data_IF_230721545613
#
_entry.id   IF_230721545613
#
_cell.length_a   1.000
_cell.length_b   1.000
_cell.length_c   1.000
_cell.angle_alpha   90.00
_cell.angle_beta   90.00
_cell.angle_gamma   90.00
#
_symmetry.space_group_name_H-M   'P 1'
#
loop_
_entity.id
_entity.type
_entity.pdbx_description
1 polymer ?
#
# COMPACT_ATOMS: atom_id res chain seq x y z
N UNK A 1 -2.02 -44.16 -4.57
CA UNK A 1 -0.77 -44.30 -3.44
C UNK A 1 -0.44 -43.18 -2.41
N UNK A 2 -1.56 -42.61 -2.25
CA UNK A 2 -0.78 -41.27 -1.31
C UNK A 2 0.21 -41.03 -0.76
N UNK A 3 1.18 -41.33 -0.84
CA UNK A 3 2.73 -41.10 -0.58
C UNK A 3 2.23 -39.29 0.56
N UNK A 4 2.59 -40.01 1.43
CA UNK A 4 2.38 -38.79 2.48
C UNK A 4 3.78 -37.64 2.08
N UNK A 5 2.71 -36.48 2.09
CA UNK A 5 3.30 -35.07 1.61
C UNK A 5 3.77 -34.83 3.00
N UNK A 6 3.12 -35.48 4.23
CA UNK A 6 4.03 -35.55 5.66
C UNK A 6 5.31 -35.36 6.21
N UNK A 7 5.97 -36.42 5.18
CA UNK A 7 7.44 -36.54 5.83
C UNK A 7 8.56 -35.97 5.15
N UNK A 8 8.47 -34.93 4.37
CA UNK A 8 9.38 -33.96 3.54
C UNK A 8 9.53 -32.41 4.28
N UNK A 9 8.44 -32.22 5.16
CA UNK A 9 8.40 -30.58 5.19
C UNK A 9 8.57 -31.06 7.12
N UNK A 10 9.51 -30.77 7.59
CA UNK A 10 9.90 -31.11 9.05
C UNK A 10 10.58 -29.78 9.42
N UNK A 11 10.18 -28.72 10.31
CA UNK A 11 10.32 -27.41 10.83
C UNK A 11 11.56 -27.23 11.13
N UNK A 12 12.55 -28.49 11.25
CA UNK A 12 13.95 -28.18 11.06
C UNK A 12 14.66 -27.76 10.01
N UNK A 13 13.75 -28.51 8.92
CA UNK A 13 14.60 -28.51 7.68
C UNK A 13 13.80 -27.33 6.55
N UNK A 14 12.79 -26.42 6.99
CA UNK A 14 11.84 -25.25 6.28
C UNK A 14 12.88 -24.50 5.73
N UNK A 15 13.95 -24.17 5.98
CA UNK A 15 15.12 -23.12 5.22
C UNK A 15 15.49 -24.32 4.08
N UNK A 16 16.16 -25.57 4.20
CA UNK A 16 16.42 -26.74 3.60
C UNK A 16 15.51 -26.86 2.47
N UNK A 17 14.14 -26.76 2.83
CA UNK A 17 13.12 -27.59 1.92
C UNK A 17 12.99 -25.46 0.95
N UNK A 18 12.94 -24.71 1.67
CA UNK A 18 12.84 -23.53 0.62
C UNK A 18 13.96 -23.22 -0.26
N UNK A 19 15.32 -23.74 0.23
CA UNK A 19 16.47 -24.05 -0.77
C UNK A 19 16.26 -24.50 -1.64
N UNK A 20 15.78 -25.92 -1.27
CA UNK A 20 15.78 -26.91 -2.33
C UNK A 20 14.63 -26.84 -3.60
N UNK A 21 13.41 -25.84 -3.52
CA UNK A 21 12.46 -25.44 -4.16
C UNK A 21 12.80 -24.49 -5.10
N UNK A 22 14.04 -23.09 -4.32
CA UNK A 22 14.60 -22.65 -4.80
C UNK A 22 15.68 -22.58 -5.90
N UNK A 23 16.17 -23.62 -5.61
CA UNK A 23 17.19 -24.80 -7.14
C UNK A 23 16.29 -25.05 -7.57
N UNK A 24 15.49 -26.31 -7.49
CA UNK A 24 14.37 -26.51 -8.27
C UNK A 24 13.11 -25.34 -9.31
N UNK A 25 13.17 -24.07 -8.92
CA UNK A 25 13.03 -23.31 -10.02
C UNK A 25 13.96 -22.31 -10.70
N UNK A 26 15.17 -22.59 -10.40
CA UNK A 26 15.91 -22.33 -11.09
C UNK A 26 16.34 -23.37 -12.53
N UNK A 27 16.56 -24.95 -11.55
CA UNK A 27 16.55 -25.82 -12.70
C UNK A 27 15.76 -27.12 -11.76
N UNK A 28 14.86 -27.42 -12.58
CA UNK A 28 14.37 -28.80 -11.80
C UNK A 28 15.15 -30.28 -12.28
N UNK A 29 16.02 -30.06 -12.60
CA UNK A 29 17.24 -31.38 -12.62
C UNK A 29 18.42 -31.21 -11.53
N UNK A 30 18.01 -30.47 -10.64
CA UNK A 30 18.89 -29.32 -9.66
C UNK A 30 18.71 -30.45 -7.99
N UNK A 31 18.07 -31.10 -8.17
CA UNK A 31 17.17 -31.47 -6.89
C UNK A 31 17.15 -33.18 -7.52
N UNK A 32 16.93 -34.10 -6.19
CA UNK A 32 16.75 -35.27 -6.43
C UNK A 32 15.47 -35.69 -6.82
N UNK A 33 14.97 -36.78 -7.50
CA UNK A 33 13.47 -37.10 -8.06
C UNK A 33 12.47 -37.16 -7.59
N UNK A 34 12.56 -37.46 -6.29
CA UNK A 34 11.87 -37.79 -5.13
C UNK A 34 11.28 -35.87 -4.71
N UNK A 35 12.10 -35.09 -4.76
CA UNK A 35 11.60 -33.72 -4.89
C UNK A 35 11.32 -33.06 -6.09
N UNK A 36 11.68 -33.09 -7.25
CA UNK A 36 11.21 -32.98 -8.51
C UNK A 36 9.71 -33.11 -8.29
N UNK A 37 9.53 -34.74 -8.11
CA UNK A 37 8.17 -35.33 -7.92
C UNK A 37 7.33 -34.26 -7.23
N UNK A 38 7.69 -34.57 -6.25
CA UNK A 38 7.02 -33.28 -4.95
C UNK A 38 6.94 -32.24 -5.20
N UNK A 39 7.60 -31.34 -5.92
CA UNK A 39 7.33 -29.76 -6.39
C UNK A 39 6.72 -29.51 -7.74
N UNK A 40 6.88 -30.60 -8.26
CA UNK A 40 5.61 -30.36 -9.07
C UNK A 40 3.76 -31.22 -9.00
N UNK A 41 4.03 -31.63 -8.20
CA UNK A 41 2.81 -31.92 -7.73
C UNK A 41 1.90 -31.00 -6.97
N UNK A 42 2.34 -30.10 -6.34
CA UNK A 42 1.97 -28.85 -5.46
C UNK A 42 1.30 -28.21 -6.38
N UNK A 43 0.29 -27.82 -5.11
CA UNK A 43 -1.16 -27.17 -5.69
C UNK A 43 -0.32 -25.51 -6.11
N UNK A 44 -1.05 -25.04 -6.74
CA UNK A 44 -0.36 -23.91 -6.93
C UNK A 44 -0.37 -22.76 -5.47
N UNK A 45 -1.37 -23.04 -4.39
CA UNK A 45 -1.28 -22.19 -3.25
C UNK A 45 -0.27 -22.95 -2.47
N UNK A 46 0.21 -23.73 -2.33
CA UNK A 46 1.65 -24.14 -1.72
C UNK A 46 3.30 -23.53 -2.52
N UNK A 47 2.45 -23.55 -3.86
CA UNK A 47 3.71 -22.93 -4.65
C UNK A 47 4.06 -21.72 -4.45
N UNK A 48 2.71 -20.86 -4.18
CA UNK A 48 2.77 -19.73 -3.70
C UNK A 48 3.91 -18.90 -2.46
N UNK A 49 3.33 -20.40 -0.96
CA UNK A 49 3.48 -20.23 0.05
C UNK A 49 4.94 -20.19 0.41
N UNK A 50 6.19 -21.59 -1.07
CA UNK A 50 6.81 -21.48 -0.97
C UNK A 50 7.45 -20.10 -1.17
N UNK A 51 7.53 -19.78 -2.34
CA UNK A 51 7.93 -18.77 -2.99
C UNK A 51 7.98 -17.24 -2.29
N UNK A 52 6.56 -17.07 -1.25
CA UNK A 52 6.70 -16.42 0.08
C UNK A 52 7.63 -16.56 0.69
N UNK A 53 7.84 -17.83 1.23
CA UNK A 53 9.17 -17.90 2.51
C UNK A 53 10.78 -17.55 2.09
N UNK A 54 10.49 -17.35 0.46
CA UNK A 54 11.96 -16.59 0.40
C UNK A 54 11.99 -15.42 -0.07
N UNK A 55 11.22 -14.57 1.14
CA UNK A 55 11.19 -13.17 0.91
C UNK A 55 12.03 -12.52 1.89
N UNK A 56 12.20 -11.63 1.26
CA UNK A 56 13.00 -10.11 2.10
C UNK A 56 12.63 -10.03 3.73
N UNK A 57 14.25 -10.13 4.76
CA UNK A 57 14.00 -9.82 5.76
C UNK A 57 13.64 -8.45 5.90
N UNK A 58 12.58 -8.00 6.60
CA UNK A 58 12.11 -6.86 7.33
C UNK A 58 12.60 -6.06 8.27
N UNK A 59 14.08 -5.24 8.18
CA UNK A 59 14.43 -4.17 9.21
C UNK A 59 13.06 -3.13 9.39
N UNK A 60 12.72 -3.04 10.16
CA UNK A 60 11.73 -2.04 10.87
C UNK A 60 12.46 -0.47 10.49
N UNK A 61 12.30 0.17 8.85
CA UNK A 61 12.78 1.16 8.68
C UNK A 61 11.74 2.49 8.98
N UNK A 62 12.43 3.46 9.43
CA UNK A 62 12.24 4.41 9.51
C UNK A 62 10.57 5.41 9.20
N UNK A 63 9.51 5.57 10.43
CA UNK A 63 8.88 5.87 10.52
C UNK A 63 8.19 6.62 9.42
N UNK A 64 7.45 6.92 8.59
CA UNK A 64 7.11 8.18 7.12
C UNK A 64 6.23 9.19 8.35
N UNK A 65 7.20 9.88 8.60
CA UNK A 65 6.75 11.17 9.16
C UNK A 65 6.13 12.17 8.37
N UNK A 66 4.83 12.31 8.26
CA UNK A 66 4.19 13.65 7.49
C UNK A 66 4.19 15.13 8.29
N UNK A 67 4.32 15.91 7.44
CA UNK A 67 4.51 17.34 7.91
C UNK A 67 6.20 17.89 8.14
N UNK A 68 7.05 16.93 7.89
CA UNK A 68 8.84 17.27 8.17
C UNK A 68 9.29 18.19 7.08
N UNK A 69 9.31 19.54 6.95
CA UNK A 69 10.16 19.88 6.16
C UNK A 69 11.57 19.52 5.94
N UNK A 70 11.94 19.71 5.02
CA UNK A 70 12.70 18.66 4.66
C UNK A 70 14.42 19.38 4.59
N UNK A 71 14.57 20.12 5.75
CA UNK A 71 16.07 20.39 5.57
C UNK A 71 16.88 20.08 7.26
N UNK A 72 16.51 18.81 7.73
CA UNK A 72 16.98 17.52 8.28
C UNK A 72 17.11 16.10 8.27
N UNK A 73 16.26 16.02 7.50
CA UNK A 73 16.01 14.70 6.99
C UNK A 73 16.56 13.91 5.68
N UNK A 74 17.32 14.90 4.94
CA UNK A 74 17.83 14.58 3.83
C UNK A 74 18.65 13.97 3.85
N UNK A 75 19.63 14.58 5.29
CA UNK A 75 20.47 13.34 5.70
C UNK A 75 20.66 12.48 6.21
N UNK A 76 19.68 11.79 6.82
CA UNK A 76 19.03 10.91 7.06
C UNK A 76 17.87 9.94 6.52
N UNK A 77 17.70 10.56 5.17
CA UNK A 77 17.44 9.64 4.70
C UNK A 77 18.14 9.84 3.17
N UNK A 78 19.28 10.16 3.02
CA UNK A 78 20.36 10.04 1.94
C UNK A 78 20.77 8.68 2.25
N UNK A 79 20.42 7.56 2.72
CA UNK A 79 20.69 6.00 2.89
C UNK A 79 20.68 6.10 1.50
N UNK A 80 21.26 5.75 0.61
CA UNK A 80 21.48 5.20 -1.22
C UNK A 80 21.03 3.24 -0.82
N UNK A 81 19.41 3.06 -0.35
CA UNK A 81 18.72 1.84 -0.86
C UNK A 81 18.37 1.74 -2.02
N UNK A 82 18.88 2.96 -2.59
CA UNK A 82 18.59 2.74 -4.40
C UNK A 82 20.41 2.80 -5.29
N UNK A 83 20.90 1.65 -5.84
CA UNK A 83 21.68 1.60 -6.40
C UNK A 83 23.34 1.28 -5.37
N UNK A 84 23.43 -0.09 -5.23
CA UNK A 84 24.52 -0.79 -5.68
C UNK A 84 24.62 -2.10 -6.72
N UNK A 85 24.63 -1.59 -7.54
CA UNK A 85 25.21 -2.80 -8.55
C UNK A 85 25.35 -4.39 -7.60
N UNK A 86 25.00 -5.37 -8.39
CA UNK A 86 25.63 -6.17 -7.68
C UNK A 86 26.59 -6.63 -8.34
N UNK A 87 27.91 -7.00 -7.90
CA UNK A 87 28.92 -7.23 -8.13
C UNK A 87 29.19 -7.94 -7.42
N UNK A 88 29.71 -9.11 -8.21
CA UNK A 88 29.51 -10.96 -7.76
C UNK A 88 30.37 -10.35 -6.74
N UNK A 89 30.28 -10.89 -5.25
CA UNK A 89 31.02 -11.46 -4.44
C UNK A 89 30.95 -13.13 -4.33
N UNK A 90 32.11 -13.15 -5.06
CA UNK A 90 32.87 -14.70 -4.68
C UNK A 90 32.99 -14.91 -3.09
N UNK A 91 31.64 -15.35 -2.99
CA UNK A 91 31.88 -16.07 -1.56
C UNK A 91 31.62 -17.59 -1.49
N UNK A 92 33.69 -18.16 -1.62
CA UNK A 92 34.12 -19.06 -1.02
C UNK A 92 33.88 -18.88 0.77
N UNK A 93 32.95 -19.95 0.93
CA UNK A 93 32.82 -19.99 2.32
C UNK A 93 34.16 -20.59 2.51
N UNK A 94 34.79 -19.83 3.76
CA UNK A 94 35.53 -21.02 4.46
C UNK A 94 35.23 -22.42 5.48
N UNK A 95 35.82 -23.28 4.85
CA UNK A 95 35.51 -24.62 5.21
C UNK A 95 34.72 -24.97 6.47
N UNK A 96 34.04 -25.84 6.92
CA UNK A 96 33.41 -26.32 7.31
C UNK A 96 34.04 -27.88 7.97
N UNK A 97 35.22 -27.61 8.03
CA UNK A 97 36.10 -29.18 8.59
C UNK A 97 36.27 -29.02 9.67
N UNK A 98 35.30 -29.41 10.54
CA UNK A 98 35.51 -29.45 12.09
C UNK A 98 34.54 -29.99 13.17
N UNK A 99 34.17 -31.42 13.09
CA UNK A 99 33.72 -31.97 14.33
C UNK A 99 31.99 -31.54 14.87
N UNK A 100 30.89 -32.08 14.43
CA UNK A 100 29.82 -32.38 14.90
C UNK A 100 30.14 -33.30 16.16
N UNK A 101 30.01 -32.68 17.58
CA UNK A 101 29.87 -33.99 18.47
C UNK A 101 28.83 -35.15 18.48
N UNK A 102 29.02 -36.27 18.43
CA UNK A 102 28.43 -37.19 18.65
C UNK A 102 27.32 -37.30 19.47
N UNK A 103 26.33 -36.62 19.34
CA UNK A 103 25.26 -36.93 20.54
C UNK A 103 24.40 -38.28 19.92
N UNK A 104 25.01 -39.17 20.31
CA UNK A 104 23.77 -40.93 20.02
C UNK A 104 23.70 -40.84 21.05
N UNK A 105 22.97 -40.56 22.10
CA UNK A 105 21.89 -42.24 22.63
C UNK A 105 20.47 -41.32 23.40
N UNK A 106 19.34 -41.85 22.33
CA UNK A 106 18.52 -42.72 23.70
C UNK A 106 17.51 -41.59 23.37
N UNK A 107 17.12 -40.87 22.08
CA UNK A 107 15.59 -40.63 22.14
C UNK A 107 14.81 -41.16 21.41
N UNK A 108 13.56 -41.86 22.05
CA UNK A 108 12.77 -42.38 20.92
C UNK A 108 12.46 -41.84 19.33
N UNK A 109 13.30 -41.94 18.45
CA UNK A 109 12.86 -41.65 17.12
C UNK A 109 11.58 -41.39 16.46
N UNK A 110 10.47 -41.98 17.04
CA UNK A 110 8.93 -41.21 16.82
C UNK A 110 9.07 -40.19 17.57
N UNK A 111 9.06 -40.42 18.57
CA UNK A 111 8.78 -38.83 19.81
C UNK A 111 9.60 -37.81 19.00
N UNK A 112 10.23 -38.30 18.39
CA UNK A 112 11.16 -36.60 17.77
C UNK A 112 10.82 -36.84 15.89
N UNK A 113 10.68 -37.53 15.42
CA UNK A 113 9.60 -37.48 14.26
C UNK A 113 8.26 -36.29 14.27
N UNK A 114 7.62 -37.16 15.05
CA UNK A 114 6.44 -36.59 15.40
C UNK A 114 6.46 -34.74 15.78
N UNK A 115 7.17 -34.55 16.79
CA UNK A 115 7.56 -32.96 17.18
C UNK A 115 7.86 -32.62 16.13
N UNK A 116 8.72 -32.53 15.08
CA UNK A 116 9.30 -31.94 13.89
C UNK A 116 8.39 -31.73 12.81
N UNK A 117 7.09 -32.63 12.68
CA UNK A 117 5.88 -32.81 11.75
C UNK A 117 5.11 -31.77 12.71
N UNK A 118 4.64 -31.75 13.47
CA UNK A 118 3.91 -30.55 14.49
C UNK A 118 4.81 -29.43 13.85
N UNK A 119 6.04 -29.26 14.25
CA UNK A 119 6.67 -27.85 14.02
C UNK A 119 6.18 -27.32 12.37
N UNK A 120 6.59 -28.62 11.44
CA UNK A 120 6.44 -28.13 9.88
C UNK A 120 4.72 -27.75 9.97
N UNK A 121 4.09 -28.52 10.36
CA UNK A 121 2.60 -28.01 10.20
C UNK A 121 2.59 -26.16 10.64
N UNK A 122 2.90 -26.58 11.87
CA UNK A 122 2.28 -25.42 12.29
C UNK A 122 3.40 -24.22 11.56
N UNK A 123 4.31 -24.00 10.69
CA UNK A 123 4.48 -23.21 10.31
C UNK A 123 3.89 -22.97 8.85
N UNK A 124 3.70 -24.23 8.32
CA UNK A 124 2.88 -23.98 7.26
C UNK A 124 1.31 -23.35 7.44
N UNK A 125 1.05 -23.52 8.59
CA UNK A 125 -0.30 -22.87 9.06
C UNK A 125 -0.22 -21.76 9.28
N UNK A 126 0.97 -21.04 9.99
CA UNK A 126 1.02 -19.68 10.21
C UNK A 126 1.54 -18.83 8.76
N UNK A 127 2.10 -19.20 7.98
CA UNK A 127 2.40 -18.48 6.51
C UNK A 127 1.19 -18.74 5.66
N UNK A 128 0.12 -19.97 5.95
CA UNK A 128 -1.12 -19.74 4.82
C UNK A 128 -2.35 -18.74 5.92
N UNK A 129 -1.95 -18.42 7.08
CA UNK A 129 -3.18 -17.08 7.84
C UNK A 129 -2.03 -15.99 7.61
N UNK A 130 -1.03 -16.06 7.51
CA UNK A 130 -0.30 -14.02 7.23
C UNK A 130 -0.84 -14.20 5.54
N UNK A 131 -0.54 -15.23 4.84
CA UNK A 131 -1.01 -15.06 3.69
C UNK A 131 -2.56 -14.61 3.34
N UNK A 132 -3.36 -14.90 3.90
CA UNK A 132 -4.97 -15.15 3.81
C UNK A 132 -5.34 -13.45 4.61
N UNK A 133 -4.68 -12.98 5.17
CA UNK A 133 -4.81 -11.24 5.96
C UNK A 133 -4.10 -10.61 5.03
N UNK A 134 -2.98 -11.01 3.86
CA UNK A 134 -2.65 -9.97 3.02
C UNK A 134 -3.48 -9.76 1.72
N UNK A 135 -4.29 -11.18 1.82
CA UNK A 135 -5.34 -11.11 0.10
C UNK A 135 -6.90 -10.77 1.20
N UNK A 136 -7.01 -11.01 2.06
CA UNK A 136 -8.33 -10.98 2.96
C UNK A 136 -8.52 -9.98 3.88
N UNK A 137 -7.35 -9.40 4.71
CA UNK A 137 -7.15 -8.82 5.70
C UNK A 137 -8.38 -7.64 5.67
N UNK A 138 -8.38 -6.20 4.48
CA UNK A 138 -9.26 -5.66 4.46
C UNK A 138 -10.95 -5.75 4.81
N UNK A 139 -11.00 -7.07 4.39
CA UNK A 139 -12.40 -7.55 4.74
C UNK A 139 -13.10 -7.24 6.34
N UNK A 140 -11.77 -7.10 7.15
CA UNK A 140 -11.93 -6.95 8.48
C UNK A 140 -11.83 -5.93 8.79
N UNK A 141 -11.11 -4.78 8.16
CA UNK A 141 -11.27 -3.49 8.43
C UNK A 141 -11.82 -2.36 8.55
N UNK A 142 -11.79 -1.64 10.07
CA UNK A 142 -12.91 -0.74 10.11
C UNK A 142 -12.88 0.17 9.70
N UNK A 143 -13.47 0.75 8.69
CA UNK A 143 -14.23 1.38 7.72
C UNK A 143 -15.80 2.27 8.18
N UNK A 144 -15.92 2.24 9.28
CA UNK A 144 -17.62 2.30 9.65
C UNK A 144 -17.21 3.77 10.69
N UNK A 145 -17.17 4.72 11.23
CA UNK A 145 -16.29 5.29 11.92
C UNK A 145 -17.88 5.35 12.87
N UNK A 146 -19.16 5.32 12.78
CA UNK A 146 -21.01 5.28 13.03
C UNK A 146 -20.76 3.88 13.52
N UNK A 147 -20.13 3.23 13.34
CA UNK A 147 -20.56 1.67 13.83
C UNK A 147 -21.72 0.91 13.20
N UNK A 148 -22.33 1.15 12.24
CA UNK A 148 -23.45 1.19 11.76
C UNK A 148 -23.56 -0.37 10.95
N UNK A 149 -22.25 -0.44 10.66
CA UNK A 149 -22.26 -2.02 10.42
C UNK A 149 -21.74 -2.57 11.29
N UNK A 150 -22.19 -3.93 10.97
CA UNK A 150 -22.27 -5.26 12.63
C UNK A 150 -20.39 -5.84 11.82
N UNK A 151 -19.60 -6.08 13.26
CA UNK A 151 -18.27 -6.63 12.90
C UNK A 151 -18.60 -8.29 13.04
N UNK A 152 -18.64 -8.62 11.90
CA UNK A 152 -18.59 -10.44 11.56
C UNK A 152 -16.89 -10.58 11.07
N UNK A 153 -16.56 -11.47 12.26
CA UNK A 153 -15.29 -11.78 11.28
C UNK A 153 -15.61 -12.45 10.50
N UNK A 154 -14.80 -12.49 9.43
CA UNK A 154 -14.53 -13.49 8.23
C UNK A 154 -13.97 -14.52 8.54
N UNK A 155 -14.46 -15.97 8.11
CA UNK A 155 -13.87 -17.11 8.13
C UNK A 155 -12.53 -17.42 8.10
N UNK A 156 -12.34 -17.15 6.97
CA UNK A 156 -11.04 -17.49 6.86
C UNK A 156 -9.87 -16.45 7.70
N UNK A 157 -10.37 -15.61 7.84
CA UNK A 157 -9.56 -15.02 9.55
C UNK A 157 -9.22 -15.25 10.62
N UNK A 158 -10.39 -16.31 10.68
CA UNK A 158 -10.53 -16.93 11.77
C UNK A 158 -8.67 -18.15 12.31
N UNK A 159 -8.14 -17.83 13.28
CA UNK A 159 -6.54 -19.13 13.26
C UNK A 159 -7.51 -20.24 13.21
N UNK A 160 -8.46 -20.56 13.86
CA UNK A 160 -8.65 -21.73 14.01
C UNK A 160 -8.97 -22.54 13.05
N UNK A 161 -8.98 -22.01 11.63
CA UNK A 161 -9.19 -22.76 10.50
C UNK A 161 -7.81 -22.83 10.03
N UNK A 162 -6.63 -22.21 10.18
CA UNK A 162 -5.54 -23.22 10.19
C UNK A 162 -5.21 -23.84 11.34
N UNK A 163 -5.70 -24.13 11.96
CA UNK A 163 -5.50 -25.40 14.04
C UNK A 163 -5.12 -24.73 14.32
N UNK A 164 -4.68 -23.34 14.79
CA UNK A 164 -4.50 -22.99 16.27
C UNK A 164 -5.31 -22.70 16.85
N UNK A 165 -5.83 -23.08 18.14
CA UNK A 165 -6.22 -23.04 18.74
C UNK A 165 -5.96 -22.42 19.73
N UNK A 166 -6.68 -22.10 21.11
CA UNK A 166 -6.14 -21.06 22.34
C UNK A 166 -4.98 -21.90 23.10
N UNK A 167 -5.14 -22.95 22.89
CA UNK A 167 -3.77 -23.40 23.87
C UNK A 167 -2.29 -23.64 23.09
N UNK A 168 -2.95 -23.43 21.55
CA UNK A 168 -1.48 -22.97 20.97
C UNK A 168 -1.08 -21.65 20.42
N UNK A 169 -1.74 -20.46 20.87
CA UNK A 169 -1.88 -19.67 20.73
C UNK A 169 -0.21 -18.98 21.11
N UNK A 170 0.53 -18.87 22.35
CA UNK A 170 1.56 -18.78 23.01
C UNK A 170 2.62 -19.64 22.41
N UNK A 171 2.33 -20.42 21.83
CA UNK A 171 3.66 -21.36 21.46
C UNK A 171 4.60 -20.77 19.69
N UNK A 172 5.88 -20.79 20.36
CA UNK A 172 7.05 -20.13 19.12
C UNK A 172 6.83 -21.10 18.11
N UNK A 173 6.52 -20.49 16.97
CA UNK A 173 6.26 -21.02 15.88
C UNK A 173 7.65 -20.61 14.89
N UNK A 174 8.51 -21.35 14.00
CA UNK A 174 9.28 -20.25 12.79
C UNK A 174 8.69 -20.09 11.75
N UNK A 175 9.29 -18.71 11.23
CA UNK A 175 8.01 -18.21 10.19
C UNK A 175 8.90 -17.26 9.35
N UNK A 176 10.39 -17.86 9.34
CA UNK A 176 11.55 -17.49 8.46
C UNK A 176 11.80 -15.84 8.18
N UNK A 177 10.99 -15.51 9.16
CA UNK A 177 11.63 -13.38 8.38
C UNK A 177 10.23 -13.08 7.63
N UNK A 178 9.09 -13.69 7.97
CA UNK A 178 8.31 -13.24 6.51
C UNK A 178 7.37 -11.94 7.57
N UNK A 179 7.56 -11.62 8.84
CA UNK A 179 6.93 -10.61 9.37
C UNK A 179 7.93 -9.85 9.78
N UNK A 180 8.83 -9.90 9.51
CA UNK A 180 10.69 -9.76 9.99
C UNK A 180 10.67 -9.93 11.49
N UNK A 181 10.18 -10.84 11.92
CA UNK A 181 10.55 -12.18 12.63
C UNK A 181 11.02 -13.73 12.48
N UNK A 182 12.43 -14.34 12.86
CA UNK A 182 12.51 -15.68 12.83
C UNK A 182 11.68 -16.51 13.22
N UNK A 183 11.41 -16.09 14.69
CA UNK A 183 10.36 -17.18 14.98
C UNK A 183 9.01 -16.02 15.91
N UNK A 184 7.90 -16.37 15.64
CA UNK A 184 6.45 -16.16 16.69
C UNK A 184 5.95 -16.42 17.23
N UNK A 185 5.07 -16.17 17.99
CA UNK A 185 3.94 -16.91 18.23
C UNK A 185 2.79 -16.66 17.50
N UNK A 186 1.67 -17.70 17.23
CA UNK A 186 0.21 -17.24 16.41
C UNK A 186 -0.86 -15.87 17.26
N UNK A 187 -0.57 -15.61 18.50
CA UNK A 187 -1.06 -14.28 19.09
C UNK A 187 -0.19 -13.11 18.73
N UNK A 188 1.36 -13.11 18.78
CA UNK A 188 1.92 -11.93 17.76
C UNK A 188 1.65 -11.88 16.95
N UNK A 189 1.80 -13.00 16.13
CA UNK A 189 1.18 -13.34 14.34
C UNK A 189 -0.02 -12.07 13.98
N UNK A 190 -1.30 -12.54 14.63
CA UNK A 190 -2.39 -12.30 14.81
C UNK A 190 -2.68 -10.60 15.27
N UNK A 191 -1.43 -10.34 15.97
CA UNK A 191 -1.56 -8.95 16.40
C UNK A 191 -0.60 -8.19 15.75
N UNK A 192 0.18 -8.66 15.05
CA UNK A 192 0.64 -7.84 13.73
C UNK A 192 -0.43 -7.66 12.49
N UNK A 193 -1.03 -9.02 12.10
CA UNK A 193 -1.48 -9.22 10.77
C UNK A 193 -2.93 -7.99 11.40
N UNK A 194 -4.05 -7.82 12.52
CA UNK A 194 -4.99 -6.92 12.73
C UNK A 194 -4.30 -5.85 12.67
N UNK A 195 -2.90 -5.19 13.11
CA UNK A 195 -2.64 -4.00 12.97
C UNK A 195 -2.44 -3.59 11.72
N UNK A 196 -1.85 -4.37 10.97
CA UNK A 196 -1.93 -4.54 9.75
C UNK A 196 -3.04 -4.27 8.48
N UNK A 197 -3.51 -4.96 8.33
CA UNK A 197 -4.67 -5.12 7.64
C UNK A 197 -6.23 -4.81 7.86
N UNK A 198 -6.09 -4.60 9.53
CA UNK A 198 -7.72 -5.17 9.95
C UNK A 198 -8.15 -3.49 10.70
N UNK A 199 -7.04 -2.55 10.28
CA UNK A 199 -7.52 -1.74 11.27
C UNK A 199 -8.47 -0.46 10.56
N UNK A 200 -8.06 1.19 10.62
CA UNK A 200 -8.95 1.88 10.04
C UNK A 200 -8.71 1.96 8.17
N UNK A 201 -7.73 1.02 8.04
CA UNK A 201 -7.26 1.05 6.41
C UNK A 201 -7.05 -0.20 5.92
N UNK A 202 -7.91 -0.27 4.54
CA UNK A 202 -7.49 -1.47 3.82
C UNK A 202 -6.94 -1.66 2.78
N UNK A 203 -6.34 -2.47 2.75
CA UNK A 203 -5.21 -2.79 1.25
C UNK A 203 -5.37 -3.98 0.46
N UNK A 204 -5.23 -3.52 -0.44
CA UNK A 204 -5.66 -5.04 -1.44
C UNK A 204 -4.42 -4.79 -2.84
N UNK A 205 -3.58 -5.49 -2.94
CA UNK A 205 -2.35 -5.68 -3.58
C UNK A 205 -1.66 -7.02 -4.21
N UNK A 206 -2.91 -8.03 -3.46
CA UNK A 206 -2.06 -9.01 -3.90
C UNK A 206 -2.01 -9.99 -5.35
N UNK A 207 -3.08 -9.05 -5.96
CA UNK A 207 -3.96 -8.33 -7.52
C UNK A 207 -2.42 -8.64 -8.02
N UNK A 208 -1.49 -7.92 -8.13
CA UNK A 208 -0.67 -7.21 -8.40
C UNK A 208 0.25 -8.26 -9.21
N UNK A 209 0.63 -8.38 -10.40
CA UNK A 209 1.02 -9.37 -10.93
C UNK A 209 2.94 -9.35 -10.84
N UNK A 210 3.53 -8.08 -11.02
CA UNK A 210 4.97 -7.71 -10.77
C UNK A 210 5.36 -8.21 -9.35
N UNK A 211 5.80 -9.07 -9.25
CA UNK A 211 6.61 -9.65 -7.95
C UNK A 211 7.41 -8.42 -7.04
N UNK A 212 7.89 -7.57 -7.90
CA UNK A 212 8.91 -6.14 -7.40
C UNK A 212 7.88 -5.38 -6.54
N UNK A 213 6.64 -4.92 -7.47
CA UNK A 213 5.84 -4.45 -7.29
C UNK A 213 5.10 -4.56 -6.02
N UNK A 214 4.69 -5.55 -5.64
CA UNK A 214 3.98 -5.84 -4.89
C UNK A 214 4.61 -6.27 -3.60
N UNK A 215 6.24 -6.86 -4.02
CA UNK A 215 7.20 -6.95 -2.47
C UNK A 215 7.18 -5.58 -2.08
N UNK A 216 7.12 -4.77 -2.80
CA UNK A 216 7.69 -3.21 -2.40
C UNK A 216 6.18 -2.06 -1.41
N UNK A 217 5.43 -3.10 -2.03
CA UNK A 217 4.19 -2.54 -1.17
C UNK A 217 4.01 -3.06 0.09
N UNK A 218 3.97 -4.07 0.08
CA UNK A 218 4.17 -5.05 1.27
C UNK A 218 5.05 -4.60 2.06
N UNK A 219 6.15 -4.42 1.72
CA UNK A 219 7.26 -3.94 2.63
C UNK A 219 7.02 -3.39 3.31
N UNK A 220 6.37 -1.75 2.63
CA UNK A 220 5.81 -0.93 3.16
C UNK A 220 4.72 -0.63 4.07
N UNK A 221 4.19 -1.59 3.74
CA UNK A 221 2.87 -1.52 4.45
C UNK A 221 2.97 -2.46 6.01
N UNK A 222 3.65 -3.52 5.68
CA UNK A 222 3.87 -4.02 6.84
C UNK A 222 5.50 -4.01 7.82
N UNK A 223 6.30 -3.26 7.65
CA UNK A 223 7.11 -2.61 7.99
C UNK A 223 6.67 -1.00 9.22
N UNK A 224 5.70 -0.86 8.33
CA UNK A 224 5.16 0.44 9.40
C UNK A 224 4.07 -0.34 10.41
N UNK A 225 3.27 -1.48 10.30
CA UNK A 225 2.33 -2.40 10.22
C UNK A 225 1.25 -1.14 9.98
N UNK A 226 1.18 -0.64 8.45
CA UNK A 226 -0.17 0.26 8.33
C UNK A 226 0.26 1.04 8.81
N UNK A 227 0.99 2.08 9.86
CA UNK A 227 0.40 3.03 10.97
C UNK A 227 1.59 4.15 10.64
N UNK A 228 1.22 5.02 10.81
CA UNK A 228 1.98 6.57 10.55
C UNK A 228 2.18 7.77 11.93
N UNK A 229 3.20 8.01 12.01
CA UNK A 229 3.37 7.97 13.51
C UNK A 229 3.43 10.13 12.80
N UNK A 230 2.89 11.22 13.22
CA UNK A 230 2.71 11.82 12.46
C UNK A 230 3.46 12.97 13.95
N UNK A 231 4.37 14.07 13.63
CA UNK A 231 5.12 14.93 14.46
C UNK A 231 4.11 15.86 14.48
N UNK A 232 4.36 16.73 15.85
CA UNK A 232 3.51 17.78 16.32
C UNK A 232 2.76 18.62 15.27
N UNK A 233 4.46 19.25 14.23
CA UNK A 233 3.96 20.13 13.56
C UNK A 233 3.38 19.54 11.90
N UNK A 234 2.98 17.90 12.08
CA UNK A 234 2.74 17.68 11.10
C UNK A 234 1.22 17.35 11.30
N UNK A 235 0.87 17.25 12.59
CA UNK A 235 -0.49 17.19 12.95
C UNK A 235 -0.96 18.22 13.05
N UNK A 236 -0.60 19.51 13.34
CA UNK A 236 -0.91 21.01 13.15
C UNK A 236 -0.99 21.58 12.18
N UNK A 237 -0.38 21.23 10.89
CA UNK A 237 -0.53 21.00 9.80
C UNK A 237 -2.10 20.40 8.67
N UNK A 238 -2.05 19.28 9.01
CA UNK A 238 -2.96 18.30 9.12
C UNK A 238 -4.76 19.05 9.36
N UNK A 239 -4.17 19.20 10.78
CA UNK A 239 -5.90 20.36 11.67
C UNK A 239 -5.88 21.73 11.06
N UNK A 240 -5.27 22.39 10.63
CA UNK A 240 -5.23 23.59 9.75
C UNK A 240 -5.76 23.73 8.42
N UNK A 241 -5.34 22.24 7.70
CA UNK A 241 -5.75 21.96 6.23
C UNK A 241 -7.48 21.96 6.18
N UNK A 242 -8.00 20.84 7.64
CA UNK A 242 -9.53 20.66 7.70
C UNK A 242 -9.90 21.60 8.21
N UNK A 243 -9.38 22.56 8.87
CA UNK A 243 -10.07 23.76 9.56
C UNK A 243 -10.29 24.83 8.51
N UNK A 244 -9.34 24.60 7.65
CA UNK A 244 -9.23 25.58 6.18
C UNK A 244 -10.42 25.44 5.21
N UNK A 245 -10.37 24.18 4.88
CA UNK A 245 -11.31 23.30 4.07
C UNK A 245 -12.77 23.20 4.94
N UNK A 246 -12.91 22.79 5.77
CA UNK A 246 -14.67 22.92 6.29
C UNK A 246 -14.83 24.58 6.43
N UNK A 247 -14.05 25.43 6.88
CA UNK A 247 -14.55 27.08 7.33
C UNK A 247 -14.59 27.13 6.05
N UNK A 248 -14.14 27.20 5.13
CA UNK A 248 -14.03 27.86 3.54
C UNK A 248 -15.65 26.96 3.37
N UNK A 249 -16.34 25.89 3.37
CA UNK A 249 -17.65 25.43 2.82
C UNK A 249 -18.97 25.56 3.79
N UNK A 250 -18.63 25.97 5.11
CA UNK A 250 -19.24 26.43 6.31
C UNK A 250 -19.53 28.02 5.72
N UNK A 251 -18.49 28.77 5.36
CA UNK A 251 -18.83 30.22 5.01
C UNK A 251 -19.60 30.33 3.45
N UNK A 252 -19.28 29.66 2.68
CA UNK A 252 -20.32 29.77 1.28
C UNK A 252 -21.83 28.93 1.74
N UNK A 253 -22.27 27.88 2.94
CA UNK A 253 -22.87 27.52 3.02
C UNK A 253 -24.25 28.63 3.52
N UNK A 254 -23.56 29.30 4.76
CA UNK A 254 -24.18 30.90 4.91
C UNK A 254 -24.50 32.17 4.57
N UNK A 255 -23.50 32.11 3.31
CA UNK A 255 -23.58 33.22 2.30
C UNK A 255 -23.96 33.26 1.15
N UNK A 256 -24.00 31.77 0.53
CA UNK A 256 -24.95 31.37 -0.83
C UNK A 256 -25.87 30.13 -0.50
N UNK A 257 -26.93 30.55 0.65
CA UNK A 257 -28.40 29.83 0.30
C UNK A 257 -28.94 30.04 -1.07
N UNK A 258 -28.79 28.04 -0.73
CA UNK A 258 -29.58 28.08 -1.75
C UNK A 258 -28.98 27.92 -3.24
N UNK A 259 -27.57 28.23 -3.69
CA UNK A 259 -27.00 27.79 -4.43
C UNK A 259 -25.74 26.42 -4.50
N UNK A 260 -25.78 25.51 -5.52
CA UNK A 260 -25.39 24.02 -5.19
C UNK A 260 -23.55 24.97 -4.89
N UNK A 261 -23.23 23.50 -3.91
CA UNK A 261 -21.69 24.08 -3.63
C UNK A 261 -21.01 22.73 -3.87
N UNK A 262 -21.50 21.68 -3.77
CA UNK A 262 -20.93 20.14 -3.42
C UNK A 262 -19.73 20.24 -2.79
N UNK A 263 -20.26 20.18 -1.31
CA UNK A 263 -19.07 20.60 -0.32
C UNK A 263 -18.12 19.20 -0.57
N UNK A 264 -17.39 19.16 0.19
CA UNK A 264 -16.43 17.56 0.71
C UNK A 264 -17.58 16.74 2.07
N UNK A 265 -17.92 17.52 2.96
CA UNK A 265 -18.85 17.47 4.06
C UNK A 265 -18.24 15.49 4.63
N UNK A 266 -17.58 16.02 5.59
CA UNK A 266 -17.06 14.84 5.78
C UNK A 266 -15.40 13.83 5.66
N UNK A 267 -15.23 14.50 4.16
CA UNK A 267 -13.94 14.29 3.72
C UNK A 267 -12.88 14.97 3.19
N UNK A 268 -13.27 16.21 4.27
CA UNK A 268 -12.07 17.40 4.36
C UNK A 268 -10.77 17.18 4.50
N UNK A 269 -10.42 15.96 4.74
CA UNK A 269 -9.60 15.09 5.10
C UNK A 269 -8.49 14.87 3.63
N UNK A 270 -8.92 15.07 2.60
CA UNK A 270 -8.56 14.88 0.84
C UNK A 270 -7.85 16.11 0.71
N UNK A 271 -7.92 17.34 1.22
CA UNK A 271 -7.06 18.15 0.93
C UNK A 271 -5.94 18.27 1.84
N UNK A 272 -5.52 17.59 3.20
CA UNK A 272 -4.55 16.97 3.81
C UNK A 272 -3.68 16.10 2.46
N UNK A 273 -4.46 15.46 2.42
CA UNK A 273 -3.87 14.36 1.34
C UNK A 273 -3.19 14.33 -0.03
N UNK A 274 -4.26 15.38 -0.86
CA UNK A 274 -3.23 16.33 -1.89
C UNK A 274 -2.17 17.23 -1.80
N UNK A 275 -2.30 17.75 -0.59
CA UNK A 275 -1.15 18.56 -0.39
C UNK A 275 0.03 17.81 -0.04
N UNK A 276 0.21 16.57 0.31
CA UNK A 276 1.02 16.05 0.37
C UNK A 276 1.50 14.80 -0.20
N UNK A 277 0.43 14.74 -1.01
CA UNK A 277 0.80 13.76 -2.44
C UNK A 277 1.47 14.17 -3.31
N UNK A 278 1.05 16.11 -3.81
CA UNK A 278 1.86 16.26 -4.43
C UNK A 278 3.09 16.85 -3.63
N UNK A 279 3.25 17.26 -2.99
CA UNK A 279 4.93 17.92 -1.90
C UNK A 279 5.93 16.57 -2.20
N UNK A 280 5.27 15.37 -1.61
CA UNK A 280 5.94 14.24 -1.75
C UNK A 280 5.88 13.60 -3.23
N UNK A 281 5.48 13.74 -3.63
CA UNK A 281 5.71 13.52 -5.96
C UNK A 281 6.77 14.55 -6.19
N UNK A 282 7.10 15.55 -5.75
CA UNK A 282 7.73 16.96 -6.41
C UNK A 282 8.96 16.80 -5.44
N UNK A 283 9.21 16.28 -4.41
CA UNK A 283 10.87 15.93 -3.53
C UNK A 283 11.16 14.04 -4.91
N UNK A 284 10.47 13.61 -5.22
CA UNK A 284 10.64 12.38 -5.92
C UNK A 284 11.10 12.44 -7.78
N UNK A 285 10.74 14.14 -8.17
CA UNK A 285 11.33 14.87 -9.51
C UNK A 285 9.92 14.48 -10.01
N UNK A 286 8.79 14.75 -9.46
CA UNK A 286 7.60 14.91 -10.53
C UNK A 286 7.52 16.28 -10.88
N UNK A 287 7.24 16.70 -11.96
CA UNK A 287 7.16 18.31 -12.50
C UNK A 287 5.51 18.87 -12.86
N UNK A 288 4.46 17.71 -13.44
CA UNK A 288 3.40 17.85 -13.43
C UNK A 288 2.80 17.20 -12.85
N UNK A 289 1.29 17.48 -12.50
CA UNK A 289 0.17 16.77 -12.16
C UNK A 289 -1.04 17.28 -12.69
N UNK A 290 -1.57 16.36 -13.69
CA UNK A 290 -3.04 16.27 -13.93
C UNK A 290 -4.01 15.81 -12.98
N UNK A 291 -4.84 16.46 -12.48
CA UNK A 291 -6.05 16.41 -11.93
C UNK A 291 -7.24 16.04 -12.17
N UNK A 292 -8.11 15.15 -12.24
CA UNK A 292 -9.32 14.67 -12.56
C UNK A 292 -10.56 14.61 -11.39
N UNK A 293 -11.30 15.13 -11.53
CA UNK A 293 -12.39 15.30 -10.35
C UNK A 293 -13.85 15.86 -10.72
N UNK A 294 -14.66 14.94 -10.21
CA UNK A 294 -16.56 15.41 -10.56
C UNK A 294 -16.65 16.92 -9.62
N UNK A 295 -17.47 16.81 -9.44
CA UNK A 295 -18.23 18.66 -8.73
C UNK A 295 -17.54 18.18 -7.25
N UNK A 296 -18.06 17.25 -6.79
CA UNK A 296 -18.20 17.54 -5.30
C UNK A 296 -16.69 17.17 -4.72
N UNK A 297 -16.43 18.38 -3.79
CA UNK A 297 -15.01 19.37 -3.30
C UNK A 297 -14.13 20.32 -4.26
N UNK A 298 -14.74 20.60 -5.85
CA UNK A 298 -14.32 20.98 -6.90
C UNK A 298 -13.91 21.77 -5.87
N UNK A 299 -14.87 23.08 -5.85
CA UNK A 299 -14.60 24.12 -5.14
C UNK A 299 -13.72 24.22 -3.88
N UNK A 300 -13.74 23.21 -3.03
CA UNK A 300 -12.16 23.68 -1.99
C UNK A 300 -10.86 23.12 -2.47
N UNK A 301 -10.66 21.95 -3.63
CA UNK A 301 -9.86 22.26 -4.60
C UNK A 301 -9.39 23.13 -5.01
N UNK A 302 -9.92 23.96 -5.85
CA UNK A 302 -10.00 25.05 -6.42
C UNK A 302 -9.11 26.31 -5.77
N UNK A 303 -9.53 26.13 -4.54
CA UNK A 303 -8.91 27.50 -3.15
C UNK A 303 -8.02 26.78 -3.02
N UNK A 304 -7.98 25.43 -2.39
CA UNK A 304 -6.77 25.34 -1.72
C UNK A 304 -6.06 24.65 -1.55
N UNK A 305 -6.31 23.44 -3.03
CA UNK A 305 -4.59 23.11 -3.66
C UNK A 305 -4.46 23.99 -5.18
N UNK A 306 -5.53 24.54 -5.61
CA UNK A 306 -4.94 25.31 -7.13
C UNK A 306 -4.87 26.74 -6.57
N UNK A 307 -4.70 27.08 -5.58
CA UNK A 307 -4.41 28.65 -5.23
C UNK A 307 -5.16 29.56 -5.80
N UNK A 308 -6.91 29.31 -5.91
CA UNK A 308 -7.34 30.22 -6.68
C UNK A 308 -8.47 31.43 -5.72
N UNK A 309 -7.72 32.53 -5.99
CA UNK A 309 -7.98 33.45 -4.92
C UNK A 309 -9.61 33.75 -4.54
N UNK A 310 -10.00 33.41 -3.31
CA UNK A 310 -11.07 33.65 -2.55
C UNK A 310 -12.16 34.80 -3.61
N UNK A 311 -11.80 35.68 -3.56
CA UNK A 311 -12.40 36.98 -4.02
C UNK A 311 -12.74 36.44 -5.94
N UNK A 312 -11.85 35.74 -6.06
CA UNK A 312 -12.30 35.37 -7.62
C UNK A 312 -13.58 34.49 -7.64
N UNK A 313 -13.30 33.73 -7.10
CA UNK A 313 -14.80 32.35 -6.45
C UNK A 313 -16.08 33.68 -6.02
N UNK A 314 -16.05 34.27 -4.82
CA UNK A 314 -16.96 34.92 -4.35
C UNK A 314 -17.60 35.72 -5.24
N UNK A 315 -16.56 36.14 -6.33
CA UNK A 315 -17.26 36.87 -7.68
C UNK A 315 -18.05 36.25 -8.87
N UNK A 316 -17.92 35.38 -8.99
CA UNK A 316 -18.65 33.94 -9.54
C UNK A 316 -19.34 33.63 -8.94
N UNK A 317 -19.78 33.33 -7.58
CA UNK A 317 -20.87 33.13 -6.64
C UNK A 317 -21.93 34.51 -6.53
N UNK A 318 -21.50 35.66 -7.23
CA UNK A 318 -22.58 36.73 -7.38
C UNK A 318 -22.90 37.57 -8.83
N UNK A 319 -22.53 36.39 -9.77
CA UNK A 319 -22.73 36.53 -11.50
C UNK A 319 -21.66 38.05 -11.93
N UNK A 320 -20.83 38.24 -11.05
CA UNK A 320 -19.51 39.16 -11.48
C UNK A 320 -18.59 38.70 -12.22
N UNK A 321 -19.25 38.11 -13.39
CA UNK A 321 -17.79 37.77 -14.15
C UNK A 321 -16.68 38.40 -14.88
N UNK A 322 -15.53 38.57 -14.62
CA UNK A 322 -14.56 39.86 -15.76
C UNK A 322 -15.35 39.55 -16.57
N UNK A 323 -15.43 40.43 -17.73
CA UNK A 323 -15.40 40.90 -18.75
C UNK A 323 -14.01 40.49 -19.37
N UNK A 324 -14.09 39.58 -20.05
CA UNK A 324 -12.48 39.44 -20.58
C UNK A 324 -13.15 37.77 -21.38
N UNK A 325 -13.40 38.55 -22.66
CA UNK A 325 -13.45 37.50 -23.68
C UNK A 325 -14.94 37.32 -24.42
N UNK A 326 -15.52 37.94 -25.31
CA UNK A 326 -16.41 37.79 -26.12
C UNK A 326 -16.70 35.87 -26.70
N UNK A 327 -16.33 35.08 -26.15
CA UNK A 327 -16.80 33.80 -25.90
C UNK A 327 -17.87 34.09 -25.73
N UNK A 328 -19.37 34.00 -27.00
CA UNK A 328 -20.17 33.29 -26.57
C UNK A 328 -20.21 31.96 -26.07
N UNK A 329 -19.74 31.72 -24.72
CA UNK A 329 -19.93 30.42 -24.20
C UNK A 329 -21.55 30.32 -23.30
N UNK A 330 -22.26 29.75 -24.11
CA UNK A 330 -23.33 29.15 -22.75
C UNK A 330 -22.73 28.76 -21.84
N UNK A 331 -23.17 29.30 -20.90
CA UNK A 331 -22.29 29.82 -19.20
C UNK A 331 -22.84 28.52 -18.41
N UNK A 332 -21.52 27.80 -18.88
CA UNK A 332 -21.00 26.65 -17.97
C UNK A 332 -21.01 26.64 -16.64
N UNK A 333 -21.52 25.93 -16.13
CA UNK A 333 -21.38 25.74 -14.37
C UNK A 333 -19.97 25.95 -13.89
N UNK A 334 -19.65 26.92 -12.98
CA UNK A 334 -18.48 27.16 -12.29
C UNK A 334 -17.91 25.49 -11.92
N UNK A 335 -18.14 24.71 -11.94
CA UNK A 335 -17.81 23.60 -11.31
C UNK A 335 -17.34 22.67 -12.38
N UNK A 336 -17.61 23.14 -13.63
CA UNK A 336 -17.09 22.11 -14.87
C UNK A 336 -15.71 22.67 -15.17
N UNK A 337 -15.75 24.32 -14.85
CA UNK A 337 -14.13 24.89 -15.45
C UNK A 337 -12.82 24.29 -14.95
N UNK A 338 -12.37 24.27 -16.03
CA UNK A 338 -10.88 23.78 -15.28
C UNK A 338 -9.75 24.69 -15.09
N UNK A 339 -8.68 24.77 -14.69
CA UNK A 339 -7.54 25.87 -13.82
C UNK A 339 -6.39 25.14 -14.03
N UNK A 340 -5.15 25.73 -14.32
CA UNK A 340 -4.15 25.64 -14.00
C UNK A 340 -2.96 26.73 -12.96
N UNK A 341 -2.50 26.09 -12.24
CA UNK A 341 -1.30 27.03 -11.44
C UNK A 341 0.34 25.90 -11.23
N UNK A 342 0.52 26.67 -10.78
CA UNK A 342 2.00 26.48 -10.24
C UNK A 342 2.19 26.41 -8.86
N UNK A 343 2.97 25.29 -7.96
CA UNK A 343 2.62 25.55 -7.13
C UNK A 343 4.59 25.20 -6.48
N UNK A 344 4.38 25.61 -5.46
CA UNK A 344 6.21 25.59 -5.19
C UNK A 344 6.12 24.49 -3.60
N UNK A 345 6.86 23.73 -3.64
CA UNK A 345 7.41 22.90 -2.43
C UNK A 345 8.85 22.42 -2.12
N UNK A 346 9.47 23.22 -1.14
CA UNK A 346 10.60 22.86 -0.91
C UNK A 346 11.60 23.40 -2.00
N UNK A 347 11.25 24.42 -2.68
CA UNK A 347 11.99 24.79 -4.27
C UNK A 347 11.69 23.75 -4.89
N UNK A 348 10.60 23.18 -5.15
CA UNK A 348 10.62 22.22 -6.48
C UNK A 348 9.27 22.91 -7.09
N UNK A 349 9.17 23.25 -8.01
CA UNK A 349 7.99 23.57 -8.80
C UNK A 349 7.07 22.81 -9.42
N UNK A 350 5.74 22.72 -9.06
CA UNK A 350 4.99 21.85 -9.58
C UNK A 350 3.84 22.37 -10.25
N UNK A 351 3.83 21.84 -11.45
CA UNK A 351 2.58 22.38 -12.43
C UNK A 351 1.10 21.66 -12.22
N UNK A 352 0.15 22.18 -11.66
CA UNK A 352 -0.76 21.57 -11.68
C UNK A 352 -2.07 21.90 -12.51
N UNK A 353 -2.42 21.49 -13.06
CA UNK A 353 -3.75 20.93 -14.26
C UNK A 353 -5.09 20.22 -13.86
N UNK A 354 -5.97 21.31 -13.44
CA UNK A 354 -7.31 20.99 -13.11
C UNK A 354 -7.92 20.35 -14.24
N UNK A 355 -8.26 19.11 -15.05
CA UNK A 355 -9.38 19.56 -16.48
C UNK A 355 -11.01 19.77 -16.22
N UNK A 356 -10.97 20.09 -17.14
CA UNK A 356 -12.80 20.79 -17.35
C UNK A 356 -13.19 19.51 -17.17
N UNK A 357 -14.78 19.16 -16.66
CA UNK A 357 -15.40 17.89 -17.14
C UNK A 357 -16.76 18.35 -16.69
N UNK A 358 -17.52 17.64 -17.60
CA UNK A 358 -19.10 17.66 -17.43
C UNK A 358 -19.33 16.90 -15.86
N UNK A 359 -21.12 17.29 -15.79
CA UNK A 359 -20.88 16.20 -14.07
C UNK A 359 -21.14 14.98 -14.48
N UNK A 360 -21.19 14.66 -15.53
CA UNK A 360 -20.99 13.30 -15.81
C UNK A 360 -19.97 12.42 -14.87
N UNK A 361 -20.53 11.61 -13.95
CA UNK A 361 -19.19 10.97 -12.79
C UNK A 361 -18.40 9.99 -14.17
N UNK A 362 -16.88 9.74 -13.58
CA UNK A 362 -15.49 9.28 -14.32
C UNK A 362 -15.75 9.82 -15.40
N UNK A 363 -16.41 10.41 -16.59
CA UNK A 363 -15.92 10.43 -18.26
C UNK A 363 -14.61 11.46 -18.05
N UNK A 364 -14.51 12.25 -16.64
CA UNK A 364 -12.53 12.74 -16.88
C UNK A 364 -11.60 11.83 -16.81
N UNK A 365 -11.48 10.34 -16.47
CA UNK A 365 -10.89 9.37 -16.69
C UNK A 365 -9.79 9.35 -17.11
N UNK A 366 -10.80 9.33 -18.46
CA UNK A 366 -10.16 8.56 -20.08
C UNK A 366 -9.55 10.22 -20.72
N UNK A 367 -10.29 11.28 -20.72
CA UNK A 367 -9.51 12.63 -20.80
C UNK A 367 -8.46 12.76 -20.07
N UNK A 368 -8.16 12.48 -18.46
CA UNK A 368 -6.79 13.06 -17.99
C UNK A 368 -5.95 11.49 -18.20
N UNK A 369 -6.06 10.85 -18.84
CA UNK A 369 -5.50 9.44 -19.17
C UNK A 369 -4.74 10.00 -20.23
N UNK A 370 -5.66 10.37 -21.49
CA UNK A 370 -5.09 11.12 -22.62
C UNK A 370 -4.27 11.71 -22.51
N UNK A 371 -4.00 12.83 -21.99
CA UNK A 371 -3.65 14.00 -21.54
C UNK A 371 -2.01 13.70 -20.71
N UNK A 372 -2.68 13.22 -19.80
CA UNK A 372 -0.99 12.48 -19.28
C UNK A 372 -0.07 12.03 -20.15
N UNK A 373 -0.42 10.88 -21.00
CA UNK A 373 0.47 10.02 -21.46
C UNK A 373 0.52 10.96 -23.05
N UNK A 374 0.31 12.43 -23.42
CA UNK A 374 0.33 12.63 -24.43
C UNK A 374 1.95 14.05 -24.12
N UNK A 375 1.49 14.40 -23.13
CA UNK A 375 2.58 15.45 -21.94
C UNK A 375 3.65 14.57 -21.62
N UNK A 376 3.48 13.31 -21.43
CA UNK A 376 4.95 12.31 -21.25
C UNK A 376 5.43 12.13 -22.62
N UNK A 377 5.13 11.79 -23.52
CA UNK A 377 5.25 11.96 -25.10
C UNK A 377 5.73 13.20 -25.34
N UNK A 378 5.17 14.11 -24.97
CA UNK A 378 5.47 15.49 -25.83
C UNK A 378 6.98 15.95 -25.47
N UNK A 379 7.44 15.27 -23.50
CA UNK A 379 8.91 16.28 -22.78
C UNK A 379 9.81 14.38 -23.25
N UNK A 380 9.07 13.52 -23.26
CA UNK A 380 10.41 12.06 -23.74
C UNK A 380 10.11 11.56 -22.12
N UNK A 381 9.02 11.55 -21.12
CA UNK A 381 8.87 10.59 -20.23
C UNK A 381 8.69 9.67 -20.58
N UNK A 382 9.41 8.33 -21.10
CA UNK A 382 9.71 7.12 -21.76
C UNK A 382 8.81 6.07 -19.98
N UNK A 383 9.69 6.20 -19.01
CA UNK A 383 9.91 6.17 -17.80
C UNK A 383 8.75 6.45 -17.24
N UNK A 384 7.90 7.39 -17.59
CA UNK A 384 6.72 8.29 -16.89
C UNK A 384 6.45 8.45 -15.19
N UNK A 385 7.70 8.94 -15.03
CA UNK A 385 8.12 9.91 -13.75
C UNK A 385 8.05 10.60 -13.63
N UNK A 386 7.57 11.76 -14.53
CA UNK A 386 7.73 13.00 -14.15
C UNK A 386 6.24 14.13 -14.55
N UNK A 387 5.34 13.06 -14.83
CA UNK A 387 4.08 13.34 -15.10
C UNK A 387 2.98 12.28 -14.56
N UNK A 388 2.03 12.81 -13.24
CA UNK A 388 1.09 12.17 -12.88
C UNK A 388 -0.17 12.05 -13.03
N UNK A 389 -1.32 11.79 -13.35
CA UNK A 389 -2.79 11.68 -13.22
C UNK A 389 -3.22 11.40 -12.13
N UNK A 390 -4.01 12.14 -11.33
CA UNK A 390 -4.77 12.57 -9.96
C UNK A 390 -6.14 12.02 -10.04
N UNK A 391 -6.71 10.92 -10.30
CA UNK A 391 -8.28 10.93 -9.98
C UNK A 391 -9.02 11.08 -8.85
N UNK A 392 -9.77 11.59 -8.42
CA UNK A 392 -10.56 11.32 -7.03
C UNK A 392 -12.36 11.23 -7.39
N UNK A 393 -12.61 10.16 -6.90
CA UNK A 393 -14.37 10.14 -7.61
C UNK A 393 -14.94 9.35 -5.67
N UNK A 394 -16.06 9.87 -5.73
CA UNK A 394 -16.97 9.26 -5.10
C UNK A 394 -17.22 7.77 -4.91
N UNK A 395 -17.43 7.34 -3.50
CA UNK A 395 -16.99 5.95 -3.93
C UNK A 395 -18.30 5.20 -4.57
N UNK A 396 -19.53 5.32 -4.46
CA UNK A 396 -20.50 4.88 -5.18
C UNK A 396 -20.73 4.91 -6.95
N UNK A 397 -19.65 6.06 -7.24
CA UNK A 397 -19.66 6.49 -8.13
C UNK A 397 -18.44 5.49 -8.78
N UNK A 398 -17.13 5.42 -8.08
CA UNK A 398 -16.70 4.09 -8.58
C UNK A 398 -16.65 2.95 -8.65
N UNK A 399 -17.51 2.72 -8.16
CA UNK A 399 -18.46 1.31 -8.18
C UNK A 399 -19.45 1.03 -9.00
N UNK A 400 -20.00 2.31 -9.69
CA UNK A 400 -21.16 2.16 -10.60
C UNK A 400 -21.15 2.54 -11.86
N UNK A 401 -19.54 2.62 -12.28
CA UNK A 401 -19.52 3.08 -13.97
C UNK A 401 -18.10 2.00 -14.10
N UNK A 402 -18.58 1.70 -15.78
CA UNK A 402 -17.49 0.73 -15.92
C UNK A 402 -16.30 1.03 -16.31
#
# INVERSE_FOLDING_TARGET
MATSLDSFLSGANASYVAELYARFLENPRSVDQTWENFFTDLSDDLQVVLNDMGGASWAPSVSNVIGYNGSVVAEELSDPVVQRPIEGHDRSLPGLGAGLPAMANGLDGRASADKVRQATQDSISALMMVRVYRVRGHLNANFDPLGLAGNSLHPELDPKTYGFHEEDMDRPIFINNVLGMETATPREILKILKQTYCSSIGVEFMHIERAEERSWIQQRIEGARNQTEFTFKGKRFIYQRLVEAEGFERFLDKKYTGTKRFGLDGGESLIAALEQIIKRSSQLGLTEVVLGMPHRGRLNVLASIMNKPYIAMFAEFMGLTSKQDDVMGSGDVKYHLGTSADRVFDDNVVHLSLTANPSHLEAVNTVVLGKVRAKQAQIGDEERKSIMGLLMHGDAAFAGQG
#
